data_IF_887631325070
#
_entry.id   IF_887631325070
#
_cell.length_a   1.000
_cell.length_b   1.000
_cell.length_c   1.000
_cell.angle_alpha   90.00
_cell.angle_beta   90.00
_cell.angle_gamma   90.00
#
_symmetry.space_group_name_H-M   'P 1'
#
loop_
_entity.id
_entity.type
_entity.pdbx_description
1 polymer ?
#
# COMPACT_ATOMS: atom_id res chain seq x y z
N UNK A 1 10.83 12.94 4.86
CA UNK A 1 10.95 13.08 6.66
C UNK A 1 10.94 14.86 6.87
N UNK A 2 10.65 14.79 8.05
CA UNK A 2 10.71 16.90 8.04
C UNK A 2 11.53 16.85 9.31
N UNK A 3 12.10 17.92 9.11
CA UNK A 3 12.95 18.49 10.90
C UNK A 3 12.17 18.70 11.28
N UNK A 4 12.30 18.28 13.01
CA UNK A 4 11.65 18.72 14.02
C UNK A 4 12.19 20.15 14.26
N UNK A 5 11.66 20.74 15.48
CA UNK A 5 12.66 22.19 16.09
C UNK A 5 13.91 21.53 16.60
N UNK A 6 13.97 20.71 16.76
CA UNK A 6 15.50 20.47 16.95
C UNK A 6 16.68 20.00 15.95
N UNK A 7 16.51 20.28 15.12
CA UNK A 7 16.97 19.97 13.81
C UNK A 7 17.42 18.12 13.43
N UNK A 8 16.62 17.39 14.06
CA UNK A 8 16.17 15.84 13.88
C UNK A 8 15.49 15.94 12.85
N UNK A 9 15.87 15.05 11.37
CA UNK A 9 14.95 14.26 10.46
C UNK A 9 13.91 13.47 11.08
N UNK A 10 12.75 13.46 11.13
CA UNK A 10 12.06 12.50 11.73
C UNK A 10 11.50 12.14 10.10
N UNK A 11 11.28 10.56 10.59
CA UNK A 11 10.72 9.68 9.34
C UNK A 11 8.99 10.29 9.57
N UNK A 12 8.63 10.70 8.33
CA UNK A 12 7.02 10.97 8.19
C UNK A 12 6.05 10.00 7.03
N UNK A 13 5.48 9.71 7.29
CA UNK A 13 4.15 8.48 6.76
C UNK A 13 3.94 9.41 5.65
N UNK A 14 3.97 8.92 4.04
CA UNK A 14 3.54 9.67 3.35
C UNK A 14 2.13 9.53 2.66
N UNK A 15 2.03 7.88 2.67
CA UNK A 15 0.65 7.27 2.86
C UNK A 15 0.42 5.74 3.56
N UNK A 16 -0.80 5.52 3.63
CA UNK A 16 -0.75 4.11 4.20
C UNK A 16 -1.66 2.77 3.16
N UNK A 17 -0.65 2.02 2.70
CA UNK A 17 -1.47 0.97 1.57
C UNK A 17 -2.11 0.08 2.01
N UNK A 18 -3.22 -0.12 2.22
CA UNK A 18 -3.80 -1.58 2.46
C UNK A 18 -4.50 -2.45 1.45
N UNK A 19 -3.97 -1.71 0.15
CA UNK A 19 -4.62 -2.54 -0.98
C UNK A 19 -4.01 -2.78 -2.20
N UNK A 20 -3.52 -4.05 -3.04
CA UNK A 20 -2.83 -4.48 -3.49
C UNK A 20 -1.62 -3.87 -3.57
N UNK A 21 -0.95 -3.84 -2.45
CA UNK A 21 0.49 -3.38 -2.17
C UNK A 21 1.48 -4.28 -2.55
N UNK A 22 2.22 -3.86 -3.72
CA UNK A 22 2.98 -4.13 -4.77
C UNK A 22 4.84 -4.07 -4.30
N UNK A 23 5.47 -5.20 -4.71
CA UNK A 23 6.80 -5.41 -4.84
C UNK A 23 7.29 -6.09 -3.55
N UNK A 24 6.18 -6.40 -2.58
CA UNK A 24 6.87 -7.64 -2.13
C UNK A 24 7.44 -9.07 -2.24
N UNK A 25 6.83 -9.74 -3.49
CA UNK A 25 7.59 -10.63 -4.40
C UNK A 25 9.21 -10.39 -4.43
N UNK A 26 9.35 -8.81 -5.31
CA UNK A 26 10.85 -8.63 -6.21
C UNK A 26 11.40 -7.72 -4.71
N UNK A 27 11.20 -7.27 -3.79
CA UNK A 27 12.41 -6.89 -2.49
C UNK A 27 13.37 -7.56 -2.23
N UNK A 28 12.79 -9.07 -1.72
CA UNK A 28 13.93 -10.03 -1.68
C UNK A 28 15.06 -9.84 -2.45
N UNK A 29 14.37 -10.30 -3.70
CA UNK A 29 15.96 -9.81 -5.02
C UNK A 29 16.20 -8.92 -5.06
N UNK A 30 16.02 -7.70 -4.91
CA UNK A 30 16.32 -6.90 -5.06
C UNK A 30 17.69 -6.40 -3.93
N UNK A 31 17.20 -6.76 -2.67
CA UNK A 31 18.21 -6.43 -1.31
C UNK A 31 19.11 -7.59 -1.53
N UNK A 32 18.97 -8.63 -2.32
CA UNK A 32 20.09 -10.17 -2.47
C UNK A 32 20.96 -9.31 -3.63
N UNK A 33 20.18 -8.75 -4.62
CA UNK A 33 21.49 -8.87 -5.81
C UNK A 33 21.94 -6.98 -5.59
N UNK A 34 21.87 -6.41 -4.75
CA UNK A 34 22.25 -4.99 -4.08
C UNK A 34 23.48 -5.50 -2.96
N UNK A 35 23.39 -6.73 -2.10
CA UNK A 35 24.12 -7.42 -1.29
C UNK A 35 24.87 -7.86 -2.11
N UNK A 36 25.11 -9.02 -3.02
CA UNK A 36 26.26 -9.45 -3.88
C UNK A 36 26.97 -8.10 -4.50
N UNK A 37 25.96 -7.08 -5.49
CA UNK A 37 27.42 -6.06 -5.89
C UNK A 37 28.15 -5.06 -4.82
N UNK A 38 27.16 -4.99 -3.44
CA UNK A 38 28.36 -4.43 -2.79
C UNK A 38 29.25 -5.09 -2.07
N UNK A 39 29.00 -6.10 -1.84
CA UNK A 39 30.08 -7.32 -1.94
C UNK A 39 31.28 -7.97 -2.92
N UNK A 40 31.10 -7.42 -4.15
CA UNK A 40 32.13 -7.61 -5.09
C UNK A 40 32.93 -6.43 -5.32
N UNK A 41 32.12 -5.40 -4.91
CA UNK A 41 33.01 -4.11 -4.32
C UNK A 41 34.01 -3.98 -3.41
N UNK A 42 34.40 -5.20 -2.54
CA UNK A 42 34.81 -5.41 -1.32
C UNK A 42 34.36 -4.81 0.23
N UNK A 43 32.70 -4.59 0.17
CA UNK A 43 32.45 -5.02 1.42
C UNK A 43 32.49 -6.06 1.86
N UNK A 44 33.00 -5.11 3.41
CA UNK A 44 33.36 -6.66 4.46
C UNK A 44 31.30 -7.57 4.94
N UNK A 45 32.26 -8.70 5.70
CA UNK A 45 31.35 -8.98 6.05
C UNK A 45 29.78 -8.16 7.44
N UNK A 46 30.44 -7.59 7.73
CA UNK A 46 30.46 -6.49 8.89
C UNK A 46 29.21 -5.52 8.02
N UNK A 47 29.67 -4.78 6.90
CA UNK A 47 29.20 -3.76 6.05
C UNK A 47 27.46 -4.58 5.86
N UNK A 48 27.83 -5.67 5.33
CA UNK A 48 26.50 -6.66 4.77
C UNK A 48 25.62 -6.52 5.93
N UNK A 49 25.77 -6.51 7.32
CA UNK A 49 24.56 -7.11 8.48
C UNK A 49 23.84 -5.38 8.12
N UNK A 50 24.79 -4.26 7.46
CA UNK A 50 23.40 -3.07 8.04
C UNK A 50 23.07 -2.61 6.59
N UNK A 51 22.75 -4.04 5.67
CA UNK A 51 21.64 -4.31 5.05
C UNK A 51 20.70 -5.06 5.91
N UNK A 52 19.45 -4.85 5.96
CA UNK A 52 17.94 -5.08 7.03
C UNK A 52 17.32 -6.06 5.72
N UNK A 53 17.43 -7.23 6.68
CA UNK A 53 16.78 -8.31 5.71
C UNK A 53 14.86 -8.18 5.49
N UNK A 54 14.89 -8.50 4.16
CA UNK A 54 13.46 -8.34 3.27
C UNK A 54 12.86 -9.66 3.25
N UNK A 55 12.50 -10.12 3.97
CA UNK A 55 11.08 -11.58 3.96
C UNK A 55 9.90 -11.10 3.61
N UNK A 56 9.35 -9.79 2.50
CA UNK A 56 8.00 -9.72 2.60
C UNK A 56 7.77 -11.06 1.69
N UNK A 57 8.17 -11.63 0.63
CA UNK A 57 7.70 -12.76 -0.13
C UNK A 57 7.02 -14.36 1.25
N UNK A 58 7.74 -14.78 1.73
CA UNK A 58 7.78 -15.43 2.90
C UNK A 58 6.51 -15.32 4.07
N UNK A 59 6.68 -14.05 4.39
CA UNK A 59 5.95 -13.23 5.50
C UNK A 59 4.21 -13.29 5.13
N UNK A 60 4.34 -13.03 3.30
CA UNK A 60 3.22 -12.47 3.03
C UNK A 60 2.25 -14.40 2.41
N UNK A 61 3.32 -15.00 1.61
CA UNK A 61 2.92 -16.14 1.70
C UNK A 61 2.35 -17.39 3.07
N UNK A 62 3.33 -16.80 4.00
CA UNK A 62 2.89 -17.50 5.35
C UNK A 62 1.81 -16.86 5.80
N UNK A 63 1.14 -15.65 5.74
CA UNK A 63 -0.15 -15.29 6.05
C UNK A 63 -1.12 -15.29 5.10
N UNK A 64 -1.05 -15.63 3.77
CA UNK A 64 -2.39 -16.67 3.09
C UNK A 64 -2.26 -18.05 3.48
N UNK A 65 -1.50 -18.56 3.71
CA UNK A 65 -1.39 -20.12 4.10
C UNK A 65 -2.32 -20.03 5.89
N UNK A 66 -1.93 -19.37 6.39
CA UNK A 66 -2.86 -18.90 7.64
C UNK A 66 -4.36 -18.52 7.55
N UNK A 67 -4.12 -17.96 6.45
CA UNK A 67 -5.55 -17.48 6.05
C UNK A 67 -6.53 -18.46 5.41
N UNK A 68 -5.79 -19.39 4.68
CA UNK A 68 -6.74 -20.53 4.07
C UNK A 68 -7.32 -21.64 5.02
N UNK A 69 -5.98 -21.66 5.49
CA UNK A 69 -6.24 -23.04 6.67
C UNK A 69 -7.53 -22.37 7.86
N UNK A 70 -7.09 -21.29 7.72
CA UNK A 70 -8.34 -20.77 9.34
C UNK A 70 -9.83 -21.02 8.04
N UNK A 71 -10.03 -20.30 6.93
CA UNK A 71 -11.27 -20.52 6.37
C UNK A 71 -11.12 -21.72 5.76
N UNK A 72 -10.68 -22.99 5.88
CA UNK A 72 -10.90 -24.27 5.59
C UNK A 72 -11.47 -25.21 6.44
N UNK A 73 -10.91 -24.59 8.23
CA UNK A 73 -11.30 -25.19 9.11
C UNK A 73 -12.52 -24.92 9.60
N UNK A 74 -13.13 -23.68 9.21
CA UNK A 74 -14.17 -22.74 9.65
C UNK A 74 -15.31 -22.75 8.64
N UNK A 75 -15.42 -23.79 7.33
CA UNK A 75 -16.45 -24.21 6.83
C UNK A 75 -16.00 -25.83 6.42
N UNK A 76 -15.39 -26.36 6.45
CA UNK A 76 -14.68 -27.85 6.38
C UNK A 76 -14.70 -28.20 5.26
N UNK A 77 -13.90 -27.07 4.38
CA UNK A 77 -13.41 -27.22 2.76
C UNK A 77 -12.66 -27.44 2.23
N UNK A 78 -12.12 -27.06 1.21
CA UNK A 78 -10.52 -27.54 0.58
C UNK A 78 -10.55 -26.64 -0.63
N UNK A 79 -10.73 -24.86 -0.15
CA UNK A 79 -10.92 -23.84 -0.97
C UNK A 79 -9.43 -23.40 -1.24
N UNK A 80 -8.96 -22.48 -2.19
CA UNK A 80 -7.93 -22.20 -2.46
C UNK A 80 -7.14 -21.04 -2.55
N UNK A 81 -5.93 -20.67 -3.04
CA UNK A 81 -6.00 -19.15 -2.79
C UNK A 81 -6.16 -18.59 -4.11
N UNK A 82 -6.76 -17.68 -4.42
CA UNK A 82 -7.12 -16.86 -5.93
C UNK A 82 -6.42 -15.67 -5.70
N UNK A 83 -5.40 -15.85 -6.91
CA UNK A 83 -4.96 -14.22 -7.39
C UNK A 83 -5.94 -13.50 -8.13
N UNK A 84 -6.50 -12.06 -7.61
CA UNK A 84 -7.16 -11.64 -8.51
C UNK A 84 -6.26 -10.33 -9.24
N UNK A 85 -6.76 -10.48 -10.52
CA UNK A 85 -5.10 -9.96 -11.38
C UNK A 85 -5.77 -8.93 -12.66
N UNK A 86 -5.27 -8.08 -13.23
CA UNK A 86 -5.36 -7.61 -14.13
C UNK A 86 -5.50 -8.69 -15.62
N UNK A 87 -6.06 -8.59 -16.50
CA UNK A 87 -5.75 -9.24 -17.97
C UNK A 87 -4.41 -9.06 -18.64
N UNK A 88 -4.13 -7.78 -18.58
CA UNK A 88 -2.59 -7.86 -18.94
C UNK A 88 -1.83 -7.01 -17.92
N UNK A 89 -0.94 -7.69 -17.17
CA UNK A 89 -0.10 -7.38 -15.75
C UNK A 89 1.39 -7.01 -16.39
N UNK A 90 1.85 -6.21 -15.90
CA UNK A 90 3.00 -5.53 -16.27
C UNK A 90 4.23 -5.53 -15.36
N UNK A 91 3.79 -5.45 -13.89
CA UNK A 91 4.09 -6.21 -12.71
C UNK A 91 4.29 -7.89 -12.25
N UNK A 92 3.98 -8.73 -12.94
CA UNK A 92 3.37 -9.88 -13.13
C UNK A 92 4.73 -10.74 -12.19
N UNK A 93 5.95 -10.19 -12.32
CA UNK A 93 6.80 -10.99 -11.76
C UNK A 93 6.83 -11.04 -10.03
N UNK A 94 6.46 -10.10 -9.69
CA UNK A 94 6.14 -9.37 -8.49
C UNK A 94 4.86 -10.69 -7.97
N UNK A 95 3.98 -10.53 -8.31
CA UNK A 95 2.92 -11.72 -8.08
C UNK A 95 3.25 -13.32 -8.46
N UNK A 96 4.32 -13.58 -8.88
CA UNK A 96 4.81 -14.99 -9.63
C UNK A 96 5.93 -15.66 -8.29
N UNK A 97 6.61 -14.25 -7.84
CA UNK A 97 7.81 -14.09 -6.66
C UNK A 97 6.62 -14.54 -5.26
N UNK A 98 5.58 -14.36 -5.35
CA UNK A 98 4.58 -14.49 -3.90
C UNK A 98 4.01 -16.17 -4.64
N UNK A 99 3.24 -15.92 -6.06
CA UNK A 99 2.80 -18.00 -6.07
C UNK A 99 3.92 -18.57 -5.63
N UNK A 100 5.19 -18.20 -5.98
CA UNK A 100 6.17 -19.40 -5.76
C UNK A 100 6.51 -19.42 -4.17
N UNK A 101 6.45 -18.46 -3.59
CA UNK A 101 6.70 -18.33 -1.94
C UNK A 101 5.79 -19.52 -1.65
N UNK A 102 4.81 -19.02 -1.48
CA UNK A 102 3.70 -20.09 -1.18
C UNK A 102 3.96 -21.47 -1.16
N UNK A 103 4.90 -21.87 -2.32
CA UNK A 103 4.73 -23.52 -2.66
C UNK A 103 6.18 -23.69 -1.85
N UNK A 104 7.00 -22.86 -1.82
CA UNK A 104 8.34 -22.93 -0.65
C UNK A 104 7.92 -22.88 0.57
N UNK A 105 6.96 -22.67 1.30
CA UNK A 105 6.32 -22.26 2.25
C UNK A 105 5.74 -23.54 2.79
N UNK A 106 5.22 -24.40 1.98
CA UNK A 106 4.25 -25.51 2.20
C UNK A 106 5.80 -26.72 2.63
N UNK A 107 5.37 -27.25 3.67
CA UNK A 107 5.64 -28.16 3.93
C UNK A 107 5.09 -29.91 4.20
N UNK A 108 5.45 -31.10 4.25
CA UNK A 108 4.91 -32.33 3.96
C UNK A 108 3.55 -32.11 4.51
N UNK A 109 3.27 -31.67 4.93
CA UNK A 109 2.04 -31.89 5.84
C UNK A 109 0.54 -31.28 5.28
N UNK A 110 1.31 -29.88 4.38
CA UNK A 110 0.12 -29.21 3.65
C UNK A 110 0.62 -29.34 1.97
N UNK A 111 0.26 -30.62 1.81
CA UNK A 111 0.59 -30.98 0.31
C UNK A 111 -0.45 -30.87 -1.32
N UNK A 112 -1.72 -29.93 -0.09
CA UNK A 112 -2.70 -29.50 -1.14
C UNK A 112 -3.22 -28.09 -1.81
N UNK A 113 -2.60 -27.57 -1.59
CA UNK A 113 -2.88 -25.88 -1.87
C UNK A 113 -1.96 -25.52 -3.38
N UNK A 114 -3.18 -24.77 -3.94
CA UNK A 114 -3.20 -24.32 -4.86
C UNK A 114 -3.55 -22.66 -5.13
N UNK A 115 -2.50 -22.07 -5.77
CA UNK A 115 -2.58 -20.74 -6.04
C UNK A 115 -2.98 -20.92 -7.71
N UNK A 116 -4.20 -20.04 -8.02
CA UNK A 116 -4.80 -19.72 -9.12
C UNK A 116 -4.92 -18.18 -8.83
N UNK A 117 -4.77 -17.74 -10.61
CA UNK A 117 -4.93 -16.58 -11.04
C UNK A 117 -5.93 -16.21 -12.15
N UNK A 118 -6.73 -15.64 -11.59
CA UNK A 118 -8.29 -15.53 -12.29
C UNK A 118 -8.01 -13.32 -13.02
N UNK A 119 -8.02 -13.34 -13.59
CA UNK A 119 -8.32 -11.62 -14.74
C UNK A 119 -9.92 -11.44 -13.84
N UNK A 120 -9.64 -10.31 -13.45
CA UNK A 120 -11.14 -9.75 -13.19
C UNK A 120 -11.87 -8.95 -14.68
N UNK A 121 -12.63 -9.74 -14.72
CA UNK A 121 -13.50 -8.84 -16.50
C UNK A 121 -14.84 -9.76 -16.12
N UNK A 122 -15.79 -8.53 -16.46
CA UNK A 122 -17.05 -8.71 -16.55
C UNK A 122 -17.45 -10.33 -16.87
N UNK A 123 -16.83 -10.95 -17.88
CA UNK A 123 -17.22 -12.50 -17.93
C UNK A 123 -17.26 -13.19 -16.68
N UNK A 124 -16.40 -13.26 -16.03
CA UNK A 124 -16.20 -13.95 -14.45
C UNK A 124 -17.44 -14.21 -13.95
N UNK A 125 -18.66 -13.26 -13.97
CA UNK A 125 -19.20 -13.95 -13.26
C UNK A 125 -20.11 -14.74 -13.64
N UNK A 126 -19.80 -15.22 -15.02
CA UNK A 126 -20.59 -16.60 -15.79
C UNK A 126 -20.27 -17.38 -14.81
N UNK A 127 -18.71 -17.49 -14.23
CA UNK A 127 -18.37 -18.52 -14.04
C UNK A 127 -18.17 -18.94 -12.19
N UNK A 128 -18.69 -17.88 -11.87
CA UNK A 128 -18.58 -17.26 -10.39
C UNK A 128 -20.31 -18.78 -10.07
N UNK A 129 -20.22 -19.06 -8.61
CA UNK A 129 -21.15 -19.32 -8.01
C UNK A 129 -21.19 -19.27 -6.71
N UNK A 130 -21.96 -18.72 -5.57
CA UNK A 130 -21.91 -18.54 -4.21
C UNK A 130 -22.92 -19.87 -3.85
N UNK A 131 -22.70 -20.92 -2.93
CA UNK A 131 -23.24 -22.00 -2.50
C UNK A 131 -24.29 -21.47 -1.47
N UNK A 132 -25.27 -22.59 -0.95
CA UNK A 132 -25.73 -21.23 0.65
C UNK A 132 -25.34 -21.36 1.98
N UNK A 133 -24.28 -22.44 1.71
CA UNK A 133 -22.99 -22.07 2.83
C UNK A 133 -22.56 -20.57 2.92
N UNK A 134 -22.92 -19.71 1.92
CA UNK A 134 -21.88 -18.67 1.38
C UNK A 134 -20.44 -18.99 0.70
N UNK A 135 -20.09 -20.14 0.40
CA UNK A 135 -18.66 -20.61 0.00
C UNK A 135 -18.46 -20.49 -1.47
N UNK A 136 -17.66 -19.82 -1.93
CA UNK A 136 -16.97 -19.05 -3.53
C UNK A 136 -16.66 -20.32 -4.17
N UNK A 137 -16.97 -20.25 -5.61
CA UNK A 137 -16.46 -21.22 -6.70
C UNK A 137 -16.13 -20.43 -7.63
N UNK A 138 -14.88 -20.18 -8.15
CA UNK A 138 -15.14 -20.19 -9.90
C UNK A 138 -14.74 -21.13 -10.41
N UNK A 139 -15.48 -21.71 -11.42
CA UNK A 139 -15.08 -22.97 -12.58
C UNK A 139 -14.95 -24.28 -11.65
N UNK A 140 -16.16 -24.13 -10.60
CA UNK A 140 -16.57 -25.25 -9.62
C UNK A 140 -15.51 -25.45 -8.63
N UNK A 141 -14.31 -24.66 -8.48
CA UNK A 141 -13.13 -24.96 -7.65
C UNK A 141 -13.51 -23.67 -6.46
N UNK A 142 -13.50 -24.25 -5.15
CA UNK A 142 -13.83 -23.90 -3.81
C UNK A 142 -12.57 -22.33 -4.01
N UNK A 143 -13.03 -21.19 -3.33
CA UNK A 143 -11.96 -19.87 -3.03
C UNK A 143 -11.96 -19.63 -1.58
N UNK A 144 -11.10 -20.06 -1.24
CA UNK A 144 -10.08 -20.05 0.24
C UNK A 144 -10.13 -18.38 0.96
N UNK A 145 -9.24 -18.17 -0.32
CA UNK A 145 -8.58 -16.52 -0.05
C UNK A 145 -9.05 -15.72 -1.45
N UNK A 146 -9.31 -14.57 -1.28
CA UNK A 146 -9.25 -13.54 -2.74
C UNK A 146 -8.41 -12.81 -2.50
N UNK A 147 -7.11 -13.00 -2.91
CA UNK A 147 -5.88 -11.97 -3.12
C UNK A 147 -5.99 -11.26 -3.96
N UNK A 148 -6.52 -9.44 -3.79
CA UNK A 148 -6.33 -8.89 -4.40
C UNK A 148 -5.35 -8.01 -5.24
N UNK A 149 -4.93 -7.83 -6.61
CA UNK A 149 -4.20 -7.08 -7.40
C UNK A 149 -4.64 -6.40 -8.47
N UNK A 150 -6.08 -5.95 -8.26
CA UNK A 150 -7.03 -5.36 -9.57
C UNK A 150 -7.61 -4.69 -8.53
N UNK A 151 -8.81 -3.74 -9.04
CA UNK A 151 -9.89 -3.50 -8.46
C UNK A 151 -9.47 -2.37 -7.21
N UNK A 152 -8.40 -1.87 -7.42
CA UNK A 152 -8.29 -0.57 -6.44
C UNK A 152 -7.96 0.88 -7.47
N UNK A 153 -8.57 1.17 -8.78
CA UNK A 153 -8.95 1.78 -9.57
C UNK A 153 -10.26 2.27 -9.82
N UNK A 154 -10.90 3.15 -10.27
CA UNK A 154 -12.13 3.43 -10.67
C UNK A 154 -12.02 3.03 -12.02
N UNK A 155 -11.01 3.12 -13.11
CA UNK A 155 -10.83 2.86 -14.42
C UNK A 155 -10.80 1.27 -13.98
N UNK A 156 -10.74 0.27 -13.48
CA UNK A 156 -10.71 -0.74 -13.03
C UNK A 156 -12.60 -1.79 -13.30
N UNK A 157 -12.99 -0.47 -12.61
CA UNK A 157 -14.64 -1.00 -13.44
C UNK A 157 -15.54 -0.27 -13.93
N UNK A 158 -15.39 -0.51 -15.69
CA UNK A 158 -15.78 -0.12 -16.16
C UNK A 158 -17.07 0.16 -16.81
N UNK A 159 -18.06 -0.89 -16.00
CA UNK A 159 -19.41 -1.23 -16.24
C UNK A 159 -20.07 -1.80 -14.73
N UNK A 160 -21.51 -1.59 -14.91
CA UNK A 160 -22.15 -2.27 -13.98
C UNK A 160 -21.51 -3.71 -13.29
N UNK A 161 -21.99 -4.33 -14.38
CA UNK A 161 -20.97 -6.02 -14.12
C UNK A 161 -20.06 -5.86 -13.30
N UNK A 162 -19.25 -5.21 -13.75
CA UNK A 162 -17.69 -4.62 -13.05
C UNK A 162 -18.26 -4.47 -11.22
N UNK A 163 -19.21 -3.45 -11.03
CA UNK A 163 -19.70 -3.47 -9.41
C UNK A 163 -20.32 -4.82 -8.76
N UNK A 164 -20.94 -5.34 -9.82
CA UNK A 164 -21.96 -6.68 -8.94
C UNK A 164 -21.11 -7.50 -8.93
N UNK A 165 -19.69 -7.90 -9.94
CA UNK A 165 -18.73 -8.90 -9.78
C UNK A 165 -17.93 -8.68 -8.42
N UNK A 166 -17.40 -7.36 -7.89
CA UNK A 166 -16.86 -7.27 -6.95
C UNK A 166 -17.78 -7.57 -5.97
N UNK A 167 -19.01 -6.45 -5.51
CA UNK A 167 -19.91 -7.07 -4.68
C UNK A 167 -19.83 -8.48 -3.74
N UNK A 168 -20.26 -9.41 -5.04
CA UNK A 168 -20.10 -10.96 -5.22
C UNK A 168 -19.05 -11.20 -4.55
N UNK A 169 -17.90 -10.73 -5.00
CA UNK A 169 -16.57 -11.41 -4.38
C UNK A 169 -16.40 -10.98 -3.03
N UNK A 170 -17.17 -9.90 -2.42
CA UNK A 170 -16.83 -9.40 -1.36
C UNK A 170 -18.21 -9.93 0.00
N UNK A 171 -19.37 -10.21 -0.59
CA UNK A 171 -20.40 -11.16 -0.12
C UNK A 171 -20.41 -12.46 -0.13
N UNK A 172 -19.51 -13.36 0.50
CA UNK A 172 -19.16 -14.36 0.40
C UNK A 172 -18.14 -14.67 2.01
N UNK A 173 -18.01 -15.78 1.95
CA UNK A 173 -17.32 -16.45 3.15
C UNK A 173 -15.38 -16.52 2.71
N UNK A 174 -15.41 -16.75 1.94
CA UNK A 174 -13.74 -16.41 1.08
C UNK A 174 -13.28 -15.30 1.93
N UNK A 175 -11.83 -15.50 2.56
CA UNK A 175 -11.31 -14.22 3.47
C UNK A 175 -10.64 -13.39 2.59
N UNK A 176 -10.64 -12.28 2.14
CA UNK A 176 -10.52 -11.12 1.15
C UNK A 176 -9.45 -10.15 1.47
N UNK A 177 -8.66 -10.46 1.31
CA UNK A 177 -7.11 -9.52 1.48
C UNK A 177 -6.86 -8.34 0.15
N UNK A 178 -7.15 -7.03 0.46
CA UNK A 178 -8.18 -6.70 1.66
C UNK A 178 -9.65 -6.78 1.49
N UNK A 179 -10.31 -6.56 2.16
CA UNK A 179 -11.66 -6.53 2.63
C UNK A 179 -12.17 -5.01 2.36
N UNK A 180 -13.80 -4.72 1.85
CA UNK A 180 -14.51 -3.80 1.64
C UNK A 180 -14.06 -2.37 2.62
N UNK A 181 -13.87 -3.00 4.39
CA UNK A 181 -13.58 -1.93 5.02
C UNK A 181 -12.01 -1.05 4.95
N UNK A 182 -11.09 -2.31 4.17
CA UNK A 182 -9.87 -2.22 4.67
C UNK A 182 -9.43 -1.29 3.57
N UNK A 183 -10.22 -1.46 2.50
CA UNK A 183 -10.51 -0.45 1.10
C UNK A 183 -10.73 0.44 1.78
N UNK A 184 -11.46 0.69 2.19
CA UNK A 184 -11.65 2.08 2.63
C UNK A 184 -10.96 2.99 3.18
N UNK A 185 -10.29 2.38 4.76
CA UNK A 185 -9.55 3.14 5.23
C UNK A 185 -8.44 3.21 4.83
N UNK A 186 -7.97 2.71 3.42
CA UNK A 186 -6.71 2.79 2.59
C UNK A 186 -6.96 4.46 2.04
N UNK A 187 -7.85 5.43 2.07
CA UNK A 187 -8.52 6.28 1.75
C UNK A 187 -7.55 7.28 2.45
N UNK A 188 -7.02 8.48 1.51
CA UNK A 188 -6.26 9.71 2.31
C UNK A 188 -7.17 10.58 3.25
N UNK A 189 -8.13 10.47 3.03
CA UNK A 189 -9.30 11.08 4.19
C UNK A 189 -9.22 9.87 5.61
N UNK A 190 -9.07 9.02 5.61
CA UNK A 190 -8.78 7.86 6.75
C UNK A 190 -7.27 8.49 7.38
N UNK A 191 -6.70 8.45 6.80
CA UNK A 191 -5.20 9.12 7.12
C UNK A 191 -5.29 10.75 7.75
N UNK A 192 -5.94 11.62 6.61
CA UNK A 192 -5.95 12.81 7.17
C UNK A 192 -6.74 12.67 8.84
N UNK A 193 -8.25 11.93 9.03
CA UNK A 193 -8.53 11.51 10.72
C UNK A 193 -7.33 10.99 11.26
N UNK A 194 -6.34 10.29 11.50
CA UNK A 194 -5.82 9.83 11.89
C UNK A 194 -4.05 10.92 12.04
N UNK A 195 -3.90 11.80 11.12
CA UNK A 195 -2.96 13.06 11.74
C UNK A 195 -3.66 14.14 12.83
N UNK A 196 -5.12 14.22 13.32
CA UNK A 196 -5.82 14.84 13.95
C UNK A 196 -5.94 14.55 15.52
N UNK A 197 -4.76 15.11 16.26
CA UNK A 197 -5.04 14.46 17.74
C UNK A 197 -6.60 14.11 18.25
N UNK A 198 -7.15 14.97 18.03
CA UNK A 198 -8.16 15.02 18.83
C UNK A 198 -9.32 13.87 18.40
N UNK A 199 -9.51 13.76 16.87
CA UNK A 199 -10.24 12.56 15.93
C UNK A 199 -9.63 11.34 16.77
N UNK A 200 -7.72 11.05 16.22
CA UNK A 200 -7.50 10.26 16.80
C UNK A 200 -7.64 9.49 18.17
N UNK A 201 -7.40 10.72 18.74
CA UNK A 201 -8.07 10.07 20.53
C UNK A 201 -8.93 9.76 20.85
N UNK A 202 -10.31 10.05 20.13
CA UNK A 202 -11.64 9.99 19.86
C UNK A 202 -11.85 8.57 19.42
N UNK A 203 -11.08 7.87 18.37
CA UNK A 203 -11.34 6.77 17.59
C UNK A 203 -10.11 5.52 17.81
N UNK A 204 -9.39 5.99 18.76
CA UNK A 204 -8.50 4.69 19.12
C UNK A 204 -8.35 4.07 20.40
N UNK A 205 -9.28 3.38 20.44
CA UNK A 205 -9.23 2.69 21.94
C UNK A 205 -7.98 3.40 23.06
N UNK A 206 -8.49 3.47 23.94
CA UNK A 206 -7.78 4.08 25.09
C UNK A 206 -6.27 3.14 25.04
N UNK A 207 -6.41 2.57 25.10
CA UNK A 207 -5.57 0.91 25.75
C UNK A 207 -4.11 1.18 25.29
N UNK A 208 -3.61 1.95 23.88
CA UNK A 208 -2.59 1.97 23.53
C UNK A 208 -1.47 3.49 23.46
N UNK A 209 -2.21 4.47 24.40
CA UNK A 209 -1.63 5.62 24.37
C UNK A 209 -0.55 5.83 24.13
N UNK A 210 0.33 4.80 24.28
CA UNK A 210 1.98 5.16 23.99
C UNK A 210 2.19 4.68 21.99
N UNK A 211 1.54 3.62 21.69
CA UNK A 211 1.86 3.54 20.52
C UNK A 211 0.59 4.64 19.29
N UNK A 212 -0.07 5.44 19.99
CA UNK A 212 -0.49 6.82 19.49
C UNK A 212 0.08 8.11 19.32
N UNK A 213 0.83 8.08 19.96
CA UNK A 213 2.21 9.21 20.56
C UNK A 213 3.06 8.71 19.15
N UNK A 214 3.45 7.77 18.60
CA UNK A 214 4.49 7.29 17.90
C UNK A 214 3.89 7.26 16.54
N UNK A 215 2.51 6.97 16.49
CA UNK A 215 2.11 7.33 15.05
C UNK A 215 1.79 8.72 14.84
N UNK A 216 1.16 9.55 16.08
CA UNK A 216 0.86 11.34 15.87
C UNK A 216 2.52 11.74 15.32
N UNK A 217 3.99 11.36 15.87
CA UNK A 217 5.14 11.87 15.48
C UNK A 217 5.56 11.35 14.01
N UNK A 218 5.28 10.06 13.59
CA UNK A 218 4.90 10.08 12.11
C UNK A 218 4.64 10.06 11.38
N UNK A 219 3.03 10.92 11.45
CA UNK A 219 2.37 12.03 10.45
C UNK A 219 2.81 13.08 10.22
N UNK A 220 2.21 13.86 9.15
CA UNK A 220 2.86 15.07 8.51
C UNK A 220 1.07 15.74 8.73
N UNK A 221 1.27 16.99 8.64
CA UNK A 221 -0.14 17.72 8.68
C UNK A 221 -0.79 17.32 7.55
N UNK A 222 -2.45 16.89 8.18
CA UNK A 222 -3.16 17.16 6.78
C UNK A 222 -4.51 17.56 7.17
N UNK A 223 -5.20 18.29 6.04
CA UNK A 223 -6.64 19.16 6.47
C UNK A 223 -7.45 18.48 5.45
N UNK A 224 -9.17 18.29 6.03
CA UNK A 224 -10.08 18.34 5.19
C UNK A 224 -10.15 19.47 4.05
N UNK A 225 -11.31 19.35 2.93
CA UNK A 225 -10.90 20.77 2.10
C UNK A 225 -12.95 20.98 2.20
N UNK A 226 -13.38 20.06 3.60
CA UNK A 226 -14.93 20.17 4.17
C UNK A 226 -14.81 19.95 5.53
N UNK A 227 -16.11 20.75 5.83
CA UNK A 227 -16.05 20.48 7.74
C UNK A 227 -16.98 19.73 7.97
N UNK A 228 -17.65 19.13 6.84
CA UNK A 228 -18.73 17.81 6.93
C UNK A 228 -18.14 16.53 7.68
N UNK A 229 -16.84 16.42 7.01
CA UNK A 229 -16.12 15.04 8.07
C UNK A 229 -15.54 15.69 9.47
N UNK A 230 -16.11 16.32 10.39
CA UNK A 230 -15.88 17.13 11.45
C UNK A 230 -14.47 16.82 11.67
N UNK A 231 -13.46 16.68 11.19
CA UNK A 231 -11.98 16.95 11.18
C UNK A 231 -11.09 17.99 11.37
N UNK A 232 -11.51 19.42 10.60
CA UNK A 232 -11.11 20.23 10.07
C UNK A 232 -12.70 21.62 10.71
N UNK A 233 -12.37 22.36 11.41
CA UNK A 233 -13.25 23.34 10.99
C UNK A 233 -13.52 24.69 9.52
N UNK A 234 -14.33 24.94 9.07
CA UNK A 234 -14.55 25.93 7.81
C UNK A 234 -13.22 27.20 8.52
N UNK A 235 -12.87 27.59 9.24
CA UNK A 235 -11.82 28.43 9.50
C UNK A 235 -10.73 28.27 9.50
N UNK A 236 -10.57 26.76 9.80
CA UNK A 236 -9.07 26.16 9.86
C UNK A 236 -9.11 25.82 8.22
N UNK A 237 -10.04 25.44 7.14
CA UNK A 237 -10.00 25.44 6.38
C UNK A 237 -9.33 26.65 5.09
N UNK A 238 -10.16 27.50 5.54
CA UNK A 238 -10.14 28.81 4.42
C UNK A 238 -8.54 29.25 5.00
N UNK A 239 -8.10 29.05 6.21
CA UNK A 239 -6.80 29.81 6.66
C UNK A 239 -5.76 28.71 5.86
N UNK A 240 -5.76 27.29 5.75
CA UNK A 240 -4.97 26.58 5.37
C UNK A 240 -4.85 26.66 3.79
N UNK A 241 -6.04 27.03 3.00
CA UNK A 241 -6.09 26.85 1.45
C UNK A 241 -5.42 28.45 1.49
N UNK A 242 -5.82 29.22 2.10
CA UNK A 242 -5.03 30.63 2.00
C UNK A 242 -3.25 30.33 2.02
N UNK A 243 -3.05 29.89 2.82
CA UNK A 243 -1.52 29.28 3.10
C UNK A 243 -0.90 28.76 1.73
N UNK A 244 -1.68 27.74 1.19
CA UNK A 244 -1.50 26.75 0.55
C UNK A 244 -1.48 27.38 -0.83
N UNK A 245 -2.53 28.41 -1.19
CA UNK A 245 -2.10 28.65 -2.46
C UNK A 245 -1.13 30.59 -2.30
N UNK A 246 -0.89 30.95 -0.89
CA UNK A 246 0.48 31.50 -1.24
C UNK A 246 1.40 30.80 -1.30
N UNK A 247 1.81 29.81 -0.84
CA UNK A 247 3.11 29.26 -0.81
C UNK A 247 2.97 27.58 -1.31
N UNK A 248 2.36 27.20 -2.41
CA UNK A 248 2.19 26.12 -2.60
C UNK A 248 3.15 25.21 -2.87
N UNK A 249 4.78 25.48 -2.82
CA UNK A 249 5.21 24.25 -2.67
C UNK A 249 5.52 23.94 -1.35
N UNK A 250 4.92 24.83 -0.31
CA UNK A 250 4.90 23.53 0.59
C UNK A 250 3.73 22.46 0.98
N UNK A 251 2.87 22.50 0.32
CA UNK A 251 1.58 21.33 0.19
C UNK A 251 1.95 20.16 -0.71
N UNK A 252 1.19 19.20 -0.70
CA UNK A 252 0.61 18.71 -1.52
C UNK A 252 -0.58 18.58 -1.91
N UNK A 253 -1.68 18.44 -2.79
CA UNK A 253 -3.20 18.31 -2.75
C UNK A 253 -3.33 16.72 -3.51
N UNK A 254 -3.82 16.12 -2.68
CA UNK A 254 -4.01 14.20 -3.35
C UNK A 254 -5.50 14.36 -3.17
N UNK A 255 -5.99 13.57 -4.48
CA UNK A 255 -7.38 13.10 -4.25
C UNK A 255 -7.54 11.47 -3.72
N UNK A 256 -8.82 10.94 -3.79
CA UNK A 256 -8.82 9.80 -3.10
C UNK A 256 -8.65 8.77 -4.05
N UNK A 257 -7.66 8.76 -4.69
CA UNK A 257 -6.77 7.63 -5.38
C UNK A 257 -5.73 7.03 -5.52
N UNK A 258 -5.43 5.74 -5.85
CA UNK A 258 -4.05 4.78 -5.92
C UNK A 258 -3.56 4.44 -6.91
N UNK A 259 -2.67 3.64 -6.70
CA UNK A 259 -1.47 3.78 -7.99
C UNK A 259 -0.78 4.66 -8.36
N UNK A 260 -0.54 5.74 -7.87
CA UNK A 260 0.47 6.96 -8.06
C UNK A 260 0.02 7.97 -9.03
N UNK A 261 0.52 9.24 -9.27
CA UNK A 261 0.46 10.47 -10.37
C UNK A 261 -1.00 10.97 -10.81
N UNK A 262 -1.29 10.70 -9.11
CA UNK A 262 -2.75 11.61 -9.41
C UNK A 262 -2.71 12.73 -8.34
N UNK A 263 -1.88 12.83 -7.54
CA UNK A 263 -1.11 14.41 -6.87
C UNK A 263 -0.98 15.61 -7.72
N UNK A 264 -1.43 17.00 -7.08
CA UNK A 264 -1.23 17.89 -7.83
C UNK A 264 -0.18 18.84 -6.70
N UNK A 265 0.54 19.71 -7.49
CA UNK A 265 1.68 20.32 -7.35
C UNK A 265 1.90 21.74 -7.53
N UNK A 266 2.70 22.80 -6.79
CA UNK A 266 2.71 23.92 -7.00
C UNK A 266 1.44 24.69 -8.04
N UNK A 267 2.13 25.13 -8.75
CA UNK A 267 0.65 26.06 -10.03
C UNK A 267 -0.46 25.02 -10.40
N UNK A 268 -0.07 23.71 -10.33
CA UNK A 268 -1.35 22.98 -10.87
C UNK A 268 -2.60 22.44 -8.79
N UNK A 269 -1.31 23.07 -8.12
CA UNK A 269 -2.46 22.74 -6.43
C UNK A 269 -2.61 24.12 -6.45
N UNK A 270 -2.53 25.41 -6.74
CA UNK A 270 -3.43 26.45 -6.64
C UNK A 270 -4.51 26.44 -7.67
N UNK A 271 -4.62 26.10 -9.12
CA UNK A 271 -5.19 26.33 -10.10
C UNK A 271 -6.42 24.90 -9.22
N UNK A 272 -6.24 23.63 -8.85
CA UNK A 272 -7.25 23.36 -8.53
C UNK A 272 -8.54 23.58 -7.30
N UNK A 273 -7.45 23.94 -6.45
CA UNK A 273 -7.96 24.76 -5.39
C UNK A 273 -8.84 25.81 -6.10
N UNK A 274 -8.74 26.38 -6.54
CA UNK A 274 -9.48 27.50 -7.17
C UNK A 274 -10.93 27.14 -8.10
N UNK A 275 -10.59 26.14 -8.75
CA UNK A 275 -11.50 25.64 -9.63
C UNK A 275 -12.47 24.67 -8.46
N UNK A 276 -12.40 23.97 -7.39
CA UNK A 276 -13.33 23.19 -6.18
C UNK A 276 -13.86 24.49 -5.08
N UNK A 277 -13.19 25.70 -5.42
CA UNK A 277 -13.58 26.17 -4.50
C UNK A 277 -14.85 26.34 -4.17
N UNK A 278 -16.15 26.54 -3.10
CA UNK A 278 -17.46 26.58 -2.69
C UNK A 278 -18.11 25.11 -3.38
N UNK A 279 -17.21 24.16 -4.18
CA UNK A 279 -18.13 23.12 -4.90
C UNK A 279 -18.07 21.95 -4.24
N UNK A 280 -18.76 20.59 -4.61
CA UNK A 280 -18.69 19.48 -3.28
C UNK A 280 -17.82 18.44 -3.94
N UNK A 281 -16.51 18.81 -5.04
CA UNK A 281 -16.23 18.33 -5.22
C UNK A 281 -14.64 18.34 -4.60
N UNK A 282 -14.27 19.33 -3.33
CA UNK A 282 -13.74 19.72 -2.28
C UNK A 282 -13.60 18.21 -0.95
N UNK A 283 -15.05 17.73 -1.53
CA UNK A 283 -14.58 16.02 -0.42
C UNK A 283 -13.99 15.23 -0.99
N UNK A 284 -13.39 15.26 -2.47
CA UNK A 284 -12.55 14.50 -2.87
C UNK A 284 -11.52 14.61 -2.47
N UNK A 285 -10.88 15.55 -2.16
CA UNK A 285 -9.23 16.28 -1.77
C UNK A 285 -9.10 16.08 -0.38
N UNK A 286 -7.61 15.98 -0.08
CA UNK A 286 -6.69 16.28 1.55
C UNK A 286 -5.91 17.13 0.60
N UNK A 287 -5.81 18.05 1.90
CA UNK A 287 -4.25 18.92 1.43
C UNK A 287 -3.50 18.45 2.56
N UNK A 288 -2.03 18.09 2.22
CA UNK A 288 -0.72 17.78 2.95
C UNK A 288 0.05 18.62 3.17
N UNK A 289 0.74 18.39 3.79
CA UNK A 289 1.95 19.15 4.29
C UNK A 289 3.06 18.56 3.25
N UNK A 290 3.91 19.01 2.78
CA UNK A 290 4.82 18.39 1.53
C UNK A 290 5.85 18.33 2.32
N UNK A 291 6.94 17.47 2.12
CA UNK A 291 7.53 16.55 2.64
C UNK A 291 8.76 16.78 2.41
N UNK A 292 9.69 16.87 2.87
CA UNK A 292 11.03 17.84 2.24
C UNK A 292 12.45 16.65 2.93
N UNK A 293 12.22 15.48 2.05
CA UNK A 293 13.76 14.56 2.20
C UNK A 293 14.83 14.78 2.13
N UNK A 294 15.76 14.38 2.96
CA UNK A 294 17.60 14.62 2.68
C UNK A 294 17.61 13.83 1.13
N UNK A 295 18.70 14.56 0.40
CA UNK A 295 18.73 14.15 -1.07
C UNK A 295 20.51 13.43 -1.15
N UNK A 296 20.60 12.65 -1.96
CA UNK A 296 21.97 11.65 -2.13
C UNK A 296 22.09 11.57 -3.42
N UNK A 297 23.55 11.70 -3.60
CA UNK A 297 24.06 11.40 -4.89
C UNK A 297 24.10 9.33 -5.31
N UNK A 298 22.99 8.75 -6.11
CA UNK A 298 22.89 7.83 -6.00
C UNK A 298 23.28 7.35 -8.06
N UNK A 299 23.55 6.21 -8.17
CA UNK A 299 23.17 5.84 -9.79
C UNK A 299 21.96 4.80 -10.04
N UNK A 300 21.20 5.60 -11.09
CA UNK A 300 20.01 4.68 -11.54
C UNK A 300 20.35 4.21 -13.08
N UNK A 301 19.67 3.02 -12.85
CA UNK A 301 19.71 2.11 -14.12
C UNK A 301 18.57 1.90 -14.77
N UNK A 302 18.60 2.87 -16.05
CA UNK A 302 16.80 2.89 -16.56
C UNK A 302 16.65 1.36 -17.12
N UNK A 303 15.85 0.90 -17.32
CA UNK A 303 14.84 -0.27 -17.95
C UNK A 303 14.95 0.02 -19.16
N UNK A 304 15.59 0.88 -20.23
CA UNK A 304 15.22 0.86 -21.52
C UNK A 304 16.53 -0.01 -21.95
N UNK A 305 16.69 -0.78 -23.36
CA UNK A 305 17.87 -1.98 -24.06
C UNK A 305 18.82 -0.30 -24.30
N UNK A 306 20.13 -1.12 -23.79
CA UNK A 306 21.30 0.52 -24.11
C UNK A 306 21.21 1.09 -23.21
N UNK A 307 20.63 1.52 -21.81
CA UNK A 307 20.43 2.75 -21.17
C UNK A 307 21.88 2.37 -20.51
N UNK A 308 22.63 3.82 -20.10
CA UNK A 308 23.63 3.93 -19.29
C UNK A 308 23.62 4.29 -17.68
N UNK A 309 24.14 3.72 -16.61
CA UNK A 309 24.24 4.12 -15.66
C UNK A 309 24.09 5.89 -15.35
N UNK A 310 23.51 6.53 -14.94
CA UNK A 310 23.10 7.62 -14.58
C UNK A 310 23.12 8.09 -13.25
N UNK A 311 24.49 8.96 -12.94
CA UNK A 311 24.56 9.29 -11.35
C UNK A 311 24.21 10.35 -11.07
N UNK A 312 23.06 10.77 -10.24
CA UNK A 312 22.24 12.10 -9.98
C UNK A 312 21.65 11.92 -9.12
N UNK A 313 21.43 12.93 -8.18
CA UNK A 313 20.81 13.16 -7.27
C UNK A 313 19.36 12.88 -7.24
N UNK A 314 19.37 11.94 -5.61
CA UNK A 314 17.88 11.64 -5.87
C UNK A 314 17.36 11.58 -4.23
N UNK A 315 16.43 11.08 -4.24
CA UNK A 315 15.37 11.09 -3.27
C UNK A 315 14.86 9.63 -2.97
N UNK A 316 14.97 8.44 -1.76
CA UNK A 316 13.84 8.08 -1.54
C UNK A 316 12.69 7.51 -0.52
N UNK A 317 11.96 6.74 -1.18
CA UNK A 317 11.00 6.90 0.06
C UNK A 317 11.18 5.15 0.07
N UNK A 318 11.04 5.10 2.11
CA UNK A 318 10.92 3.74 2.83
C UNK A 318 9.71 3.51 3.04
N UNK A 319 9.06 2.62 2.78
CA UNK A 319 8.15 1.73 2.88
C UNK A 319 8.60 0.33 3.62
N UNK A 320 7.08 0.31 4.59
CA UNK A 320 7.60 -1.10 5.61
C UNK A 320 6.21 -1.93 5.22
N UNK A 321 6.53 -3.44 4.94
CA UNK A 321 5.52 -4.25 4.69
C UNK A 321 5.03 -4.64 6.19
N UNK A 322 3.74 -5.13 6.46
CA UNK A 322 2.87 -5.60 7.76
C UNK A 322 1.99 -6.73 7.22
N UNK A 323 2.28 -7.49 7.63
CA UNK A 323 0.97 -8.81 7.13
C UNK A 323 0.24 -8.49 8.81
N UNK A 324 -1.33 -8.77 8.87
CA UNK A 324 -2.04 -8.99 9.27
C UNK A 324 -3.31 -9.26 9.52
N UNK A 325 -3.65 -10.72 10.01
CA UNK A 325 -4.86 -11.60 10.29
C UNK A 325 -5.71 -11.55 11.66
N UNK A 326 -6.79 -11.43 12.08
CA UNK A 326 -8.04 -11.31 12.90
C UNK A 326 -8.72 -12.14 12.79
N UNK A 327 -9.13 -12.76 13.69
CA UNK A 327 -11.21 -12.79 14.18
C UNK A 327 -12.01 -12.34 14.41
N UNK A 328 -12.95 -11.73 14.05
CA UNK A 328 -13.57 -10.88 14.80
C UNK A 328 -15.22 -11.67 15.65
N UNK A 329 -15.60 -11.92 16.05
CA UNK A 329 -16.31 -12.03 16.90
C UNK A 329 -17.32 -11.46 17.83
N UNK A 330 -18.37 -10.06 17.20
CA UNK A 330 -18.57 -9.35 17.89
C UNK A 330 -17.82 -8.27 17.95
N UNK A 331 -17.90 -7.59 19.54
CA UNK A 331 -16.29 -6.86 19.96
C UNK A 331 -15.25 -7.81 19.87
N UNK A 332 -15.42 -8.67 20.16
CA UNK A 332 -13.89 -9.84 20.94
C UNK A 332 -13.11 -9.98 19.08
N UNK A 333 -12.11 -9.39 19.10
CA UNK A 333 -11.02 -9.23 18.08
C UNK A 333 -9.96 -10.22 18.41
N UNK A 334 -9.81 -11.96 17.75
CA UNK A 334 -8.14 -12.13 18.27
C UNK A 334 -7.42 -12.08 17.15
N UNK A 335 -6.37 -11.59 17.15
CA UNK A 335 -5.38 -11.07 16.65
C UNK A 335 -4.41 -12.39 16.08
N UNK A 336 -4.18 -13.13 14.97
CA UNK A 336 -3.65 -14.09 14.83
C UNK A 336 -2.51 -13.87 13.88
N UNK A 337 -2.08 -12.82 13.22
CA UNK A 337 -0.91 -12.67 12.83
C UNK A 337 -0.99 -11.16 13.13
N UNK A 338 -0.04 -9.83 13.51
CA UNK A 338 0.48 -8.86 13.40
C UNK A 338 2.29 -8.68 13.53
N UNK A 339 2.72 -8.70 12.40
CA UNK A 339 4.55 -8.83 11.98
C UNK A 339 4.65 -8.00 11.02
N UNK A 340 5.74 -7.38 10.83
CA UNK A 340 6.82 -7.04 9.88
C UNK A 340 7.28 -7.73 9.19
N UNK A 341 6.96 -7.05 7.80
CA UNK A 341 6.88 -8.41 6.70
C UNK A 341 8.68 -7.29 5.64
N UNK A 342 9.42 -6.66 6.09
CA UNK A 342 10.15 -6.22 5.38
C UNK A 342 9.94 -4.85 4.79
N UNK A 343 10.75 -4.80 4.10
CA UNK A 343 10.96 -3.39 3.51
C UNK A 343 11.04 -3.12 2.18
N UNK A 344 10.11 -2.11 1.26
CA UNK A 344 10.09 -1.11 0.00
C UNK A 344 11.10 0.27 0.40
N UNK A 345 12.42 0.11 -0.95
CA UNK A 345 12.73 1.32 -0.97
C UNK A 345 12.84 1.54 -2.69
N UNK A 346 11.53 2.94 -2.62
CA UNK A 346 11.60 3.65 -4.02
C UNK A 346 12.38 4.76 -4.21
N UNK A 347 13.40 4.56 -4.95
CA UNK A 347 13.81 5.86 -5.22
C UNK A 347 13.68 7.08 -6.64
N UNK A 348 13.65 8.08 -6.43
CA UNK A 348 13.56 9.16 -7.63
C UNK A 348 14.44 9.64 -7.42
N UNK A 349 14.70 10.79 -8.73
CA UNK A 349 15.16 12.03 -9.16
C UNK A 349 14.49 13.38 -8.08
N UNK A 350 15.40 13.71 -7.80
CA UNK A 350 14.94 15.31 -6.63
C UNK A 350 14.07 15.98 -7.56
N UNK A 351 14.17 16.05 -9.15
CA UNK A 351 13.16 17.35 -9.93
C UNK A 351 12.08 16.05 -10.18
N UNK A 352 11.87 14.89 -9.63
CA UNK A 352 10.49 14.18 -10.38
C UNK A 352 9.69 14.32 -8.76
N UNK A 353 8.31 14.78 -8.90
CA UNK A 353 7.35 14.74 -8.04
C UNK A 353 7.04 13.53 -7.71
N UNK A 354 6.53 12.59 -8.76
CA UNK A 354 5.86 11.36 -8.80
C UNK A 354 7.13 9.93 -8.58
N UNK A 355 6.20 9.16 -7.63
CA UNK A 355 7.09 7.75 -7.50
C UNK A 355 7.09 6.32 -8.09
N UNK A 356 6.24 6.80 -9.26
CA UNK A 356 5.65 5.76 -10.10
C UNK A 356 6.90 4.41 -10.65
N UNK A 357 7.52 3.12 -10.04
CA UNK A 357 7.93 2.58 -10.84
C UNK A 357 7.56 2.11 -12.46
N UNK A 358 6.04 1.71 -12.06
CA UNK A 358 6.17 1.04 -14.05
C UNK A 358 5.75 2.07 -14.50
N UNK A 359 5.78 3.68 -14.16
CA UNK A 359 5.37 4.61 -15.24
C UNK A 359 6.86 4.99 -15.43
N UNK A 360 8.09 4.87 -15.14
CA UNK A 360 9.21 4.75 -15.62
C UNK A 360 9.96 6.35 -14.49
N UNK A 361 9.27 6.82 -13.56
CA UNK A 361 9.75 7.64 -12.27
C UNK A 361 10.62 7.33 -11.59
N UNK A 362 10.58 5.62 -10.89
CA UNK A 362 11.33 5.87 -9.82
C UNK A 362 11.71 4.36 -10.13
N UNK A 363 13.34 3.88 -9.49
CA UNK A 363 14.16 2.67 -9.14
C UNK A 363 13.50 2.26 -7.98
N UNK A 364 13.59 0.50 -7.89
CA UNK A 364 13.78 -0.06 -6.88
C UNK A 364 15.17 0.32 -6.49
N UNK A 365 15.22 0.10 -4.68
CA UNK A 365 16.18 0.57 -4.34
C UNK A 365 16.19 -1.03 -2.91
N UNK A 366 17.16 -0.54 -2.19
CA UNK A 366 17.47 -1.36 -0.76
C UNK A 366 18.18 -0.76 0.26
N UNK A 367 17.80 -0.12 1.69
CA UNK A 367 18.52 0.68 2.27
C UNK A 367 19.59 -0.08 2.87
N UNK A 368 20.63 0.65 3.45
CA UNK A 368 21.97 0.55 3.59
C UNK A 368 21.91 1.40 5.24
N UNK A 369 22.09 0.93 6.10
CA UNK A 369 22.00 1.47 7.58
C UNK A 369 23.55 2.02 8.18
N UNK A 370 23.25 3.50 8.60
CA UNK A 370 24.55 3.95 8.82
C UNK A 370 24.40 4.41 10.37
N UNK A 371 25.09 4.84 10.93
CA UNK A 371 25.23 5.21 12.51
C UNK A 371 24.81 6.39 12.76
#
# INVERSE_FOLDING_TARGET
MLTNKDGEAVPKQVEFNLMASSFGGLMPRVRSYHQELVRAFGATHAELQSMPECASDSNFAAAMLQARDLYNRSVKGDGDIVFLVSGSEANIFDQRHLERAIYHTLTDKVMSVRVRRVSFEDGLLARIRIDADRRLFIDDLEVAVLYFRHCYSPDHFPSDASWQLRKMLELNRAIKCPCIEYMLANTKLVQTGYSSPNWLASKVYRTEMKNCALIEKSLASQWTLSPEFGINSQQEIDEIVSKAMANPSNFVLKPQREGGANNYFDAELVAKLKEMANTPQAKAFVLMERLKPPTTRNCLLPIAKGATPTSVEVTSELGFYGAFLSICEGDKEQILINQHSGHLVRTKPVHVNEAGINAGFAALDSPFLID
#
